data_IF_396993480569
#
_entry.id   IF_396993480569
#
_cell.length_a   1.000
_cell.length_b   1.000
_cell.length_c   1.000
_cell.angle_alpha   90.00
_cell.angle_beta   90.00
_cell.angle_gamma   90.00
#
_symmetry.space_group_name_H-M   'P 1'
#
loop_
_entity.id
_entity.type
_entity.pdbx_description
1 polymer ?
#
# COMPACT_ATOMS: atom_id res chain seq x y z
N UNK A 1 -25.77 -19.72 -7.91
CA UNK A 1 -25.18 -19.43 -7.29
C UNK A 1 -24.48 -17.80 -7.16
N UNK A 2 -24.99 -16.95 -6.14
CA UNK A 2 -24.21 -15.68 -5.59
C UNK A 2 -23.32 -15.89 -5.12
N UNK A 3 -22.40 -16.55 -5.15
CA UNK A 3 -21.04 -16.36 -4.04
C UNK A 3 -20.26 -14.95 -4.15
N UNK A 4 -21.22 -13.95 -3.34
CA UNK A 4 -20.56 -13.00 -2.72
C UNK A 4 -19.58 -13.46 -1.43
N UNK A 5 -18.58 -13.25 -1.48
CA UNK A 5 -17.85 -13.59 0.01
C UNK A 5 -18.37 -12.52 1.14
N UNK A 6 -18.74 -13.13 2.26
CA UNK A 6 -19.15 -12.08 3.03
C UNK A 6 -17.99 -11.31 3.28
N UNK A 7 -18.20 -10.57 3.54
CA UNK A 7 -17.20 -9.47 3.94
C UNK A 7 -16.80 -9.52 5.62
N UNK A 8 -15.24 -9.48 5.28
CA UNK A 8 -15.05 -10.49 6.94
C UNK A 8 -15.49 -9.19 7.82
N UNK A 9 -16.01 -9.45 9.14
CA UNK A 9 -16.67 -8.66 10.05
C UNK A 9 -15.42 -7.79 10.92
N UNK A 10 -15.42 -6.55 10.44
CA UNK A 10 -14.35 -5.67 10.82
C UNK A 10 -15.43 -5.21 11.82
N UNK A 11 -14.78 -4.82 13.14
CA UNK A 11 -15.77 -4.04 13.92
C UNK A 11 -15.24 -2.47 13.67
N UNK A 12 -16.17 -2.04 13.71
CA UNK A 12 -16.52 -0.52 13.51
C UNK A 12 -15.12 0.31 14.49
N UNK A 13 -14.37 1.22 13.93
CA UNK A 13 -12.65 1.99 14.76
C UNK A 13 -14.15 2.49 16.04
N UNK A 14 -13.53 2.70 17.35
CA UNK A 14 -14.81 3.37 17.80
C UNK A 14 -14.41 4.73 17.57
N UNK A 15 -15.20 5.71 17.35
CA UNK A 15 -15.77 7.08 17.28
C UNK A 15 -15.18 7.76 18.46
N UNK A 16 -14.44 9.25 18.22
CA UNK A 16 -13.47 9.78 18.85
C UNK A 16 -13.69 11.21 18.34
N UNK A 17 -13.62 12.26 19.68
CA UNK A 17 -13.64 13.71 19.18
C UNK A 17 -12.09 14.06 19.47
N UNK A 18 -11.32 13.20 19.76
CA UNK A 18 -9.97 13.52 19.01
C UNK A 18 -9.48 12.47 17.98
N UNK A 19 -8.57 12.92 16.94
CA UNK A 19 -7.56 12.17 15.83
C UNK A 19 -6.74 11.88 16.18
N UNK A 20 -5.63 10.83 15.96
CA UNK A 20 -4.29 10.48 15.78
C UNK A 20 -3.53 11.73 15.31
N UNK A 21 -2.52 12.11 15.87
CA UNK A 21 -1.27 13.18 14.99
C UNK A 21 -0.22 12.29 14.17
N UNK A 22 -0.54 10.99 14.72
CA UNK A 22 0.69 10.25 13.47
C UNK A 22 0.17 9.55 12.70
N UNK A 23 0.11 8.99 11.96
CA UNK A 23 -0.04 8.11 10.56
C UNK A 23 -0.47 6.90 11.27
N UNK A 24 -1.75 6.35 11.00
CA UNK A 24 -1.80 4.88 11.53
C UNK A 24 -1.13 4.02 10.96
N UNK A 25 -0.63 2.74 11.18
CA UNK A 25 -0.26 1.45 11.43
C UNK A 25 -1.44 0.89 10.44
N UNK A 26 -0.79 0.38 8.82
CA UNK A 26 -1.71 -0.45 8.19
C UNK A 26 -1.18 -2.32 8.22
N UNK A 27 -2.03 -3.06 9.25
CA UNK A 27 -1.29 -4.16 9.66
C UNK A 27 -1.61 -5.12 8.18
N UNK A 28 -2.43 -4.83 7.18
CA UNK A 28 -2.77 -5.19 6.71
C UNK A 28 -1.71 -5.84 5.29
N UNK A 29 -1.62 -7.19 4.96
CA UNK A 29 -0.78 -7.38 3.33
C UNK A 29 -1.69 -7.88 2.34
N UNK A 30 -2.66 -7.79 2.40
CA UNK A 30 -4.07 -8.01 1.46
C UNK A 30 -4.78 -7.07 1.55
N UNK A 31 -5.15 -6.26 0.21
CA UNK A 31 -6.24 -5.05 0.41
C UNK A 31 -7.91 -6.11 -0.83
N UNK A 32 -8.74 -6.15 -0.46
CA UNK A 32 -10.28 -6.47 -1.29
C UNK A 32 -10.53 -5.48 -1.58
N UNK A 33 -10.70 -5.49 -3.42
CA UNK A 33 -11.14 -4.88 -4.82
C UNK A 33 -13.08 -5.03 -4.16
N UNK A 34 -13.69 -4.35 -5.07
CA UNK A 34 -15.13 -3.94 -4.79
C UNK A 34 -16.02 -5.41 -5.29
N UNK A 35 -15.00 -5.81 -6.63
CA UNK A 35 -15.52 -6.38 -7.65
C UNK A 35 -14.43 -7.31 -8.14
N UNK A 36 -14.34 -8.12 -9.47
CA UNK A 36 -12.96 -8.39 -10.59
C UNK A 36 -12.62 -7.56 -11.17
N UNK A 37 -14.02 -6.80 -11.82
CA UNK A 37 -13.11 -6.04 -12.65
C UNK A 37 -12.46 -4.55 -11.89
N UNK A 38 -12.87 -3.90 -10.95
CA UNK A 38 -12.17 -2.62 -9.96
C UNK A 38 -10.93 -3.58 -9.74
N UNK A 39 -10.41 -5.05 -9.54
CA UNK A 39 -9.27 -5.47 -9.65
C UNK A 39 -8.08 -5.36 -10.74
N UNK A 40 -9.53 -5.60 -11.99
CA UNK A 40 -8.60 -5.85 -13.41
C UNK A 40 -8.22 -3.87 -14.04
N UNK A 41 -8.91 -3.31 -13.39
CA UNK A 41 -8.71 -1.49 -13.60
C UNK A 41 -7.50 -0.84 -12.49
N UNK A 42 -7.57 -2.22 -11.82
CA UNK A 42 -6.11 -1.41 -10.84
C UNK A 42 -4.76 -2.17 -11.40
N UNK A 43 -4.86 -3.49 -11.62
CA UNK A 43 -3.39 -4.01 -12.11
C UNK A 43 -3.30 -3.61 -13.59
N UNK A 44 -3.87 -3.07 -14.52
CA UNK A 44 -3.96 -2.49 -15.63
C UNK A 44 -3.89 -1.27 -15.45
N UNK A 45 -3.79 -0.60 -14.59
CA UNK A 45 -2.94 0.98 -14.34
C UNK A 45 -4.16 1.63 -14.36
N UNK A 46 -5.08 1.76 -14.58
CA UNK A 46 -6.45 2.59 -14.57
C UNK A 46 -7.10 3.11 -13.47
N UNK A 47 -6.23 2.32 -12.39
CA UNK A 47 -7.04 2.99 -10.87
C UNK A 47 -5.87 2.98 -9.87
N UNK A 48 -5.33 3.88 -9.21
CA UNK A 48 -4.46 3.49 -8.20
C UNK A 48 -5.37 2.85 -6.90
N UNK A 49 -4.63 1.40 -6.27
CA UNK A 49 -4.77 0.97 -5.40
C UNK A 49 -3.90 0.59 -4.50
N UNK A 50 -3.79 -0.66 -3.52
CA UNK A 50 -3.05 -1.61 -3.09
C UNK A 50 -3.94 -3.10 -3.52
N UNK A 51 -3.48 -3.89 -3.58
CA UNK A 51 -4.17 -5.33 -3.73
C UNK A 51 -3.21 -6.07 -2.49
N UNK A 52 -2.05 -5.89 -2.57
CA UNK A 52 -0.87 -6.59 -2.19
C UNK A 52 0.36 -5.87 -1.73
N UNK A 53 0.98 -5.91 -0.18
CA UNK A 53 1.43 -5.26 0.66
C UNK A 53 2.91 -5.45 -0.38
N UNK A 54 3.46 -6.39 -1.08
CA UNK A 54 4.28 -6.70 -1.53
C UNK A 54 4.80 -5.39 -3.15
N UNK A 55 3.61 -5.49 -3.39
CA UNK A 55 3.46 -4.85 -4.60
C UNK A 55 3.25 -2.99 -4.49
N UNK A 56 3.19 -2.49 -3.35
CA UNK A 56 2.55 -1.54 -2.99
C UNK A 56 2.15 -1.48 -1.31
N UNK A 57 2.39 -0.63 -0.17
CA UNK A 57 1.99 -0.43 1.07
C UNK A 57 1.53 0.91 0.74
N UNK A 58 0.36 1.57 2.18
CA UNK A 58 0.09 2.54 2.31
C UNK A 58 1.54 3.50 3.35
N UNK A 59 2.02 2.70 4.34
CA UNK A 59 2.78 3.11 5.02
C UNK A 59 4.06 3.31 4.56
N UNK A 60 4.21 2.67 3.34
CA UNK A 60 5.96 2.57 2.62
C UNK A 60 5.32 3.78 2.18
N UNK A 61 4.70 3.72 1.37
CA UNK A 61 4.53 4.83 0.09
C UNK A 61 4.52 6.09 0.91
N UNK A 62 3.82 6.93 2.45
CA UNK A 62 4.16 7.81 3.18
C UNK A 62 5.65 7.80 3.23
N UNK A 63 6.21 6.58 4.30
CA UNK A 63 7.55 7.15 4.35
C UNK A 63 8.72 7.15 3.21
N UNK A 64 8.21 6.52 2.02
CA UNK A 64 9.24 6.83 0.77
C UNK A 64 8.98 8.58 0.42
N UNK A 65 7.45 8.79 0.30
CA UNK A 65 7.48 10.41 0.11
C UNK A 65 7.94 11.54 1.07
N UNK A 66 7.96 10.97 2.41
CA UNK A 66 9.22 11.77 3.43
C UNK A 66 10.31 12.02 2.97
N UNK A 67 10.95 10.38 2.58
CA UNK A 67 12.65 9.92 2.05
C UNK A 67 12.91 11.44 0.78
N UNK A 68 11.79 10.74 0.13
CA UNK A 68 12.06 11.83 -1.49
C UNK A 68 11.60 13.00 -1.06
N UNK A 69 11.22 13.98 -0.14
CA UNK A 69 11.43 15.29 0.20
C UNK A 69 12.76 15.84 1.02
N UNK A 70 13.30 14.63 1.66
CA UNK A 70 14.40 14.97 2.37
C UNK A 70 15.54 14.88 1.56
N UNK A 71 15.24 14.46 0.40
CA UNK A 71 16.90 14.04 -0.60
C UNK A 71 16.67 14.86 -2.15
N UNK A 72 15.25 15.61 -1.94
CA UNK A 72 15.36 16.33 -3.20
C UNK A 72 14.79 15.32 -4.16
N UNK A 73 14.37 13.94 -3.80
CA UNK A 73 14.14 13.27 -4.90
C UNK A 73 12.73 13.11 -5.29
N UNK A 74 12.72 11.73 -6.21
CA UNK A 74 10.75 11.46 -6.41
C UNK A 74 10.88 9.93 -6.97
N UNK A 75 10.33 8.93 -6.57
CA UNK A 75 9.85 8.19 -6.68
C UNK A 75 10.16 6.80 -6.21
N UNK A 76 11.11 6.94 -4.67
CA UNK A 76 11.81 6.66 -3.92
C UNK A 76 10.81 4.71 -3.56
N UNK A 77 11.36 3.92 -3.65
CA UNK A 77 10.96 2.66 -3.02
C UNK A 77 11.52 1.89 -1.51
N UNK A 78 10.57 1.66 -0.94
CA UNK A 78 10.95 1.22 0.48
C UNK A 78 11.04 -0.12 0.20
N UNK A 79 12.46 -0.76 1.04
CA UNK A 79 12.33 -2.22 0.95
C UNK A 79 12.76 -2.74 2.47
N UNK A 80 12.59 -4.41 2.76
CA UNK A 80 12.72 -4.96 3.68
C UNK A 80 14.51 -4.49 4.38
N UNK A 81 14.78 -4.24 3.65
CA UNK A 81 16.50 -3.76 3.86
C UNK A 81 17.24 -2.82 3.57
N UNK A 82 18.69 -2.47 3.49
CA UNK A 82 19.69 -2.43 2.77
C UNK A 82 20.29 -2.54 2.05
N UNK A 83 20.11 -3.64 2.18
CA UNK A 83 21.15 -5.17 0.91
C UNK A 83 19.87 -5.23 -0.17
N UNK A 84 18.66 -5.14 0.02
CA UNK A 84 17.28 -5.10 -0.45
C UNK A 84 17.30 -4.12 -1.36
N UNK A 85 17.63 -2.78 -0.99
CA UNK A 85 17.86 -1.11 -1.80
C UNK A 85 18.83 -1.95 -2.79
N UNK A 86 19.49 -1.93 -2.24
CA UNK A 86 21.38 -2.00 -3.10
C UNK A 86 20.99 -3.25 -4.40
N UNK A 87 20.03 -4.06 -4.35
CA UNK A 87 19.91 -5.04 -5.16
C UNK A 87 18.90 -4.77 -5.99
N UNK A 88 17.52 -3.97 -5.67
CA UNK A 88 16.92 -3.82 -6.62
C UNK A 88 17.60 -2.47 -7.33
N UNK A 89 18.04 -1.69 -6.61
CA UNK A 89 18.97 -0.27 -7.49
C UNK A 89 19.36 -0.97 -8.58
N UNK A 90 20.69 -2.32 -8.41
CA UNK A 90 21.34 -2.98 -9.87
C UNK A 90 20.31 -3.98 -10.16
N UNK A 91 19.86 -4.42 -10.31
CA UNK A 91 18.97 -5.31 -11.03
C UNK A 91 17.78 -4.23 -11.46
N UNK A 92 17.28 -3.99 -11.37
CA UNK A 92 15.71 -3.10 -11.95
C UNK A 92 16.15 -2.09 -12.42
N UNK A 93 17.30 -1.91 -12.82
CA UNK A 93 17.81 -0.43 -13.78
C UNK A 93 17.88 -0.80 -14.87
N UNK A 94 17.54 -2.23 -15.40
CA UNK A 94 17.94 -2.83 -16.86
C UNK A 94 16.27 -2.58 -17.93
#
# INVERSE_FOLDING_TARGET
MSDKPSKPFRAPWPGSVSRPVVNPLQPSVVYASGDPDALDHQYEGGAKGYTYAREGHPNAEVLGQMIDAMEGATGGVVTGSGMGAVTVALLGSV
#
